data_IF_621511356318
#
_entry.id   IF_621511356318
#
_cell.length_a   1.000
_cell.length_b   1.000
_cell.length_c   1.000
_cell.angle_alpha   90.00
_cell.angle_beta   90.00
_cell.angle_gamma   90.00
#
_symmetry.space_group_name_H-M   'P 1'
#
loop_
_entity.id
_entity.type
_entity.pdbx_description
1 polymer ?
#
# COMPACT_ATOMS: atom_id res chain seq x y z
N UNK A 1 7.67 -21.11 -25.47
CA UNK A 1 7.53 -21.22 -24.66
C UNK A 1 5.76 -21.44 -24.24
N UNK A 2 5.60 -20.49 -24.50
CA UNK A 2 3.76 -19.60 -24.05
C UNK A 2 3.06 -20.64 -24.77
N UNK A 3 3.26 -21.07 -26.17
CA UNK A 3 2.86 -21.93 -27.26
C UNK A 3 2.58 -23.77 -26.76
N UNK A 4 3.08 -23.89 -25.66
CA UNK A 4 3.55 -25.00 -25.02
C UNK A 4 2.22 -25.09 -23.89
N UNK A 5 1.79 -23.79 -23.72
CA UNK A 5 1.20 -23.95 -22.22
C UNK A 5 -0.34 -23.64 -23.35
N UNK A 6 -0.47 -23.01 -24.30
CA UNK A 6 -1.79 -22.93 -25.34
C UNK A 6 -2.02 -24.46 -25.75
N UNK A 7 -0.97 -25.19 -26.25
CA UNK A 7 -0.72 -26.52 -26.91
C UNK A 7 -1.97 -27.56 -25.82
N UNK A 8 -0.80 -27.26 -24.29
CA UNK A 8 -1.69 -28.18 -23.39
C UNK A 8 -2.88 -27.74 -22.53
N UNK A 9 -3.33 -26.17 -23.00
CA UNK A 9 -4.72 -25.74 -22.61
C UNK A 9 -5.70 -26.16 -23.52
N UNK A 10 -5.53 -26.75 -24.98
CA UNK A 10 -6.12 -27.33 -26.21
C UNK A 10 -6.43 -28.65 -25.50
N UNK A 11 -5.47 -29.28 -25.20
CA UNK A 11 -5.17 -30.58 -24.66
C UNK A 11 -6.82 -30.77 -23.36
N UNK A 12 -6.67 -29.51 -22.77
CA UNK A 12 -7.28 -29.94 -21.33
C UNK A 12 -8.70 -29.37 -21.46
N UNK A 13 -8.85 -28.31 -22.48
CA UNK A 13 -10.17 -27.41 -22.76
C UNK A 13 -11.46 -28.01 -22.08
N UNK A 14 -11.73 -29.28 -22.39
CA UNK A 14 -13.27 -29.95 -21.84
C UNK A 14 -12.80 -30.25 -20.23
N UNK A 15 -11.49 -30.37 -19.58
CA UNK A 15 -11.75 -30.91 -18.91
C UNK A 15 -12.78 -30.46 -17.25
N UNK A 16 -13.22 -30.56 -16.56
CA UNK A 16 -13.63 -30.33 -15.31
C UNK A 16 -12.77 -30.33 -14.61
N UNK A 17 -12.87 -29.00 -13.53
CA UNK A 17 -11.90 -29.35 -12.47
C UNK A 17 -12.21 -30.55 -11.58
N UNK A 18 -13.59 -30.66 -11.29
CA UNK A 18 -13.54 -31.35 -10.06
C UNK A 18 -13.14 -32.92 -10.77
N UNK A 19 -12.52 -33.19 -11.70
CA UNK A 19 -11.68 -34.78 -12.37
C UNK A 19 -10.47 -34.34 -11.79
N UNK A 20 -10.11 -33.65 -11.70
CA UNK A 20 -8.71 -33.55 -10.75
C UNK A 20 -8.57 -33.73 -9.45
N UNK A 21 -9.91 -33.82 -8.33
CA UNK A 21 -9.86 -34.26 -7.61
C UNK A 21 -10.35 -35.50 -7.04
N UNK A 22 -11.01 -35.88 -8.00
CA UNK A 22 -11.17 -37.36 -8.36
C UNK A 22 -9.55 -38.50 -8.76
N UNK A 23 -9.23 -37.85 -9.32
CA UNK A 23 -7.77 -38.08 -9.80
C UNK A 23 -6.44 -37.99 -8.90
N UNK A 24 -6.52 -37.28 -7.83
CA UNK A 24 -5.54 -36.61 -7.03
C UNK A 24 -6.03 -36.32 -5.62
N UNK A 25 -6.04 -37.29 -4.39
CA UNK A 25 -6.76 -37.23 -3.13
C UNK A 25 -5.67 -35.92 -2.73
N UNK A 26 -4.43 -35.69 -2.90
CA UNK A 26 -3.83 -35.18 -2.63
C UNK A 26 -3.61 -33.35 -3.23
N UNK A 27 -4.07 -33.66 -3.96
CA UNK A 27 -4.41 -32.11 -4.59
C UNK A 27 -4.16 -30.63 -3.94
N UNK A 28 -5.03 -30.44 -3.31
CA UNK A 28 -5.11 -29.33 -2.51
C UNK A 28 -3.76 -29.15 -1.47
N UNK A 29 -3.10 -30.17 -0.65
CA UNK A 29 -1.77 -29.95 -0.28
C UNK A 29 -0.95 -29.49 -1.22
N UNK A 30 -1.32 -30.28 -2.58
CA UNK A 30 0.23 -30.12 -3.72
C UNK A 30 -0.04 -28.97 -4.48
N UNK A 31 -1.09 -28.28 -4.32
CA UNK A 31 -2.09 -26.60 -4.81
C UNK A 31 -1.98 -25.53 -4.18
N UNK A 32 -1.57 -25.93 -3.19
CA UNK A 32 -1.47 -24.35 -1.84
C UNK A 32 -0.39 -23.99 -1.62
N UNK A 33 0.00 -23.45 -0.76
CA UNK A 33 1.66 -22.63 -0.34
C UNK A 33 0.44 -21.75 1.17
N UNK A 34 1.44 -22.92 2.12
CA UNK A 34 0.89 -21.92 3.50
C UNK A 34 2.22 -20.70 4.07
N UNK A 35 2.28 -19.92 3.98
CA UNK A 35 2.79 -19.12 4.24
C UNK A 35 2.68 -18.31 6.09
N UNK A 36 3.62 -18.80 7.06
CA UNK A 36 3.03 -17.98 8.15
C UNK A 36 1.59 -18.12 8.20
N UNK A 37 0.62 -17.18 8.71
CA UNK A 37 -0.67 -17.24 8.69
C UNK A 37 -1.63 -16.98 7.52
N UNK A 38 -0.88 -16.85 6.26
CA UNK A 38 -1.78 -17.15 5.18
C UNK A 38 -1.33 -18.37 4.28
N UNK A 39 -2.79 -18.62 3.63
CA UNK A 39 -3.22 -19.99 3.39
C UNK A 39 -3.48 -19.33 1.64
N UNK A 40 -2.52 -19.88 0.79
CA UNK A 40 -2.81 -19.59 -0.70
C UNK A 40 -3.61 -20.86 -1.20
N UNK A 41 -4.62 -21.23 -1.58
CA UNK A 41 -5.18 -22.54 -2.39
C UNK A 41 -5.18 -22.52 -4.08
N UNK A 42 -4.88 -22.66 -4.88
CA UNK A 42 -5.20 -23.01 -6.21
C UNK A 42 -5.19 -24.05 -6.43
N UNK A 43 -5.85 -24.78 -5.75
CA UNK A 43 -6.17 -26.34 -6.49
C UNK A 43 -7.25 -26.37 -7.46
N UNK A 44 -8.19 -24.91 -6.93
CA UNK A 44 -9.59 -24.91 -7.21
C UNK A 44 -9.55 -24.56 -8.50
N UNK A 45 -8.50 -24.61 -9.47
CA UNK A 45 -8.27 -23.97 -10.85
C UNK A 45 -7.97 -25.16 -11.85
N UNK A 46 -7.95 -24.89 -13.25
CA UNK A 46 -7.77 -25.84 -14.46
C UNK A 46 -6.05 -26.51 -14.68
N UNK A 47 -5.39 -25.73 -13.63
CA UNK A 47 -3.78 -25.94 -13.75
C UNK A 47 -3.70 -26.85 -12.52
N UNK A 48 -3.05 -28.28 -13.77
CA UNK A 48 -2.23 -29.55 -13.45
C UNK A 48 -1.03 -29.19 -13.04
N UNK A 49 -0.29 -30.33 -12.84
CA UNK A 49 1.40 -30.70 -12.02
C UNK A 49 1.61 -30.22 -13.68
N UNK A 50 1.40 -30.54 -15.12
CA UNK A 50 2.27 -29.88 -15.90
C UNK A 50 2.32 -28.80 -16.70
N UNK A 51 0.88 -28.14 -16.41
CA UNK A 51 0.48 -26.65 -16.53
C UNK A 51 1.45 -26.07 -15.28
N UNK A 52 1.74 -26.19 -14.33
CA UNK A 52 2.24 -25.30 -13.36
C UNK A 52 3.96 -26.13 -13.58
N UNK A 53 4.09 -26.47 -13.91
CA UNK A 53 5.86 -26.74 -14.32
C UNK A 53 6.08 -25.99 -15.44
N UNK A 54 5.00 -25.89 -16.62
CA UNK A 54 4.94 -25.05 -17.48
C UNK A 54 5.22 -23.65 -17.35
N UNK A 55 4.00 -23.29 -16.54
CA UNK A 55 4.60 -21.65 -15.99
C UNK A 55 5.70 -21.57 -14.95
N UNK A 56 5.90 -22.50 -14.30
CA UNK A 56 7.82 -21.94 -13.42
C UNK A 56 8.69 -22.06 -14.51
N UNK A 57 8.70 -22.86 -15.46
CA UNK A 57 9.82 -23.21 -16.93
C UNK A 57 9.28 -21.33 -17.73
N UNK A 58 8.25 -20.96 -17.72
CA UNK A 58 8.21 -19.65 -18.30
C UNK A 58 8.88 -18.56 -17.41
N UNK A 59 8.44 -18.75 -15.60
CA UNK A 59 8.89 -17.73 -15.32
C UNK A 59 10.44 -17.65 -14.99
N UNK A 60 11.12 -18.98 -14.38
CA UNK A 60 12.38 -19.14 -14.79
C UNK A 60 13.15 -18.63 -16.48
N UNK A 61 12.75 -18.74 -17.36
CA UNK A 61 12.93 -17.78 -18.82
C UNK A 61 13.00 -16.40 -18.96
N UNK A 62 12.59 -16.08 -17.97
CA UNK A 62 11.99 -14.73 -17.81
C UNK A 62 13.02 -13.82 -16.72
N UNK A 63 13.86 -14.72 -16.10
CA UNK A 63 14.93 -13.92 -15.12
C UNK A 63 14.09 -13.44 -14.00
N UNK A 64 13.05 -13.60 -13.67
CA UNK A 64 12.08 -12.71 -12.56
C UNK A 64 12.58 -12.99 -11.46
N UNK A 65 13.61 -13.75 -10.72
CA UNK A 65 14.39 -13.74 -9.65
C UNK A 65 16.00 -12.45 -9.49
N UNK A 66 16.41 -12.78 -10.75
CA UNK A 66 17.54 -11.63 -11.75
C UNK A 66 16.75 -10.02 -11.15
N UNK A 67 15.56 -9.70 -11.46
CA UNK A 67 14.68 -8.68 -11.85
C UNK A 67 14.22 -8.10 -10.31
N UNK A 68 14.35 -9.33 -9.39
CA UNK A 68 13.23 -8.88 -7.99
C UNK A 68 15.30 -8.93 -7.64
N UNK A 69 15.53 -9.87 -7.45
CA UNK A 69 17.07 -9.10 -7.11
C UNK A 69 17.60 -7.70 -6.60
N UNK A 70 17.26 -7.36 -8.08
CA UNK A 70 17.77 -5.89 -8.96
C UNK A 70 16.78 -5.32 -8.19
N UNK A 71 15.42 -5.34 -8.12
CA UNK A 71 14.86 -4.18 -6.95
C UNK A 71 15.40 -4.10 -5.90
N UNK A 72 15.54 -5.42 -5.02
CA UNK A 72 16.07 -5.19 -3.71
C UNK A 72 17.11 -4.47 -3.12
N UNK A 73 18.04 -4.39 -4.49
CA UNK A 73 19.75 -3.70 -4.38
C UNK A 73 19.23 -2.18 -4.45
N UNK A 74 17.90 -2.12 -5.17
CA UNK A 74 17.64 -0.27 -5.20
C UNK A 74 18.42 -0.25 -6.61
N UNK A 75 18.71 -0.90 -7.86
CA UNK A 75 18.77 -0.70 -9.17
C UNK A 75 17.44 0.11 -9.82
N UNK A 76 18.20 0.86 -11.03
CA UNK A 76 16.98 1.81 -11.60
C UNK A 76 15.98 0.84 -12.40
N UNK A 77 15.52 0.10 -12.09
CA UNK A 77 14.17 -0.87 -13.00
C UNK A 77 12.84 -0.74 -13.73
N UNK A 78 12.44 0.49 -13.03
CA UNK A 78 11.43 1.84 -13.94
C UNK A 78 12.41 2.27 -15.25
N UNK A 79 12.62 2.07 -16.18
CA UNK A 79 13.13 1.98 -16.84
C UNK A 79 13.03 3.45 -17.93
N UNK A 80 11.78 3.55 -17.56
CA UNK A 80 11.23 4.70 -18.37
C UNK A 80 11.17 5.95 -17.80
N UNK A 81 11.69 6.03 -16.19
CA UNK A 81 11.87 6.91 -15.85
C UNK A 81 13.06 7.39 -14.79
N UNK A 82 13.92 6.24 -15.03
CA UNK A 82 15.14 5.90 -14.67
C UNK A 82 15.53 5.47 -12.95
N UNK A 83 14.19 5.58 -12.57
CA UNK A 83 14.30 5.27 -10.98
C UNK A 83 13.85 4.21 -10.40
N UNK A 84 15.02 3.93 -9.06
CA UNK A 84 14.63 2.56 -8.82
C UNK A 84 13.23 2.49 -7.93
N UNK A 85 12.84 1.41 -7.46
CA UNK A 85 11.57 1.24 -6.69
C UNK A 85 11.56 -0.19 -5.46
N UNK A 86 11.76 1.22 -4.43
CA UNK A 86 12.02 0.43 -2.81
C UNK A 86 10.85 0.40 -1.98
N UNK A 87 9.67 0.53 -2.29
CA UNK A 87 8.97 0.35 -1.23
C UNK A 87 8.79 -0.69 -0.18
N UNK A 88 9.86 -1.75 -0.61
CA UNK A 88 9.86 -2.88 0.47
C UNK A 88 10.99 -2.39 1.70
N UNK A 89 11.86 -1.37 1.17
CA UNK A 89 12.70 -0.53 1.92
C UNK A 89 11.82 0.12 3.29
N UNK A 90 11.02 0.41 2.96
CA UNK A 90 9.97 1.64 3.99
C UNK A 90 9.51 0.62 5.03
N UNK A 91 9.72 -1.20 5.33
CA UNK A 91 8.91 -2.20 5.73
C UNK A 91 9.94 -2.64 6.70
N UNK A 92 11.65 -2.53 6.11
CA UNK A 92 12.47 -3.14 7.18
C UNK A 92 12.73 -2.59 8.39
N UNK A 93 12.51 -3.12 8.98
CA UNK A 93 12.18 -2.40 10.54
C UNK A 93 13.81 -2.65 10.80
N UNK A 94 14.71 -3.92 10.50
CA UNK A 94 16.31 -4.41 10.95
C UNK A 94 16.84 -3.24 10.18
N UNK A 95 17.24 -2.33 9.50
CA UNK A 95 17.64 -1.67 8.77
C UNK A 95 19.02 -2.13 7.76
N UNK A 96 18.07 -3.28 7.32
CA UNK A 96 19.41 -3.70 6.41
C UNK A 96 20.08 -2.62 5.36
N UNK A 97 20.88 -2.37 5.15
CA UNK A 97 21.39 -1.20 4.11
C UNK A 97 20.92 -1.40 2.63
N UNK A 98 20.31 -0.42 1.89
CA UNK A 98 19.87 -0.60 0.70
C UNK A 98 20.74 1.13 -0.10
N UNK A 99 21.12 0.66 -1.02
CA UNK A 99 21.84 1.85 -1.71
C UNK A 99 21.21 2.33 -2.73
N UNK A 100 20.75 3.59 -2.68
CA UNK A 100 20.05 4.38 -4.37
C UNK A 100 21.75 5.59 -4.33
N UNK A 101 21.97 5.61 -5.82
CA UNK A 101 23.01 6.03 -6.23
C UNK A 101 24.27 6.20 -5.05
N UNK A 102 24.49 5.33 -5.17
CA UNK A 102 25.62 4.95 -3.90
C UNK A 102 25.64 5.85 -2.06
N UNK A 103 23.79 5.74 -2.04
CA UNK A 103 23.77 6.28 -0.89
C UNK A 103 22.84 5.34 -0.37
N UNK A 104 23.41 4.67 0.87
CA UNK A 104 22.22 3.73 2.00
C UNK A 104 21.05 4.90 2.49
N UNK A 105 20.18 4.39 2.14
CA UNK A 105 18.76 5.24 2.05
C UNK A 105 18.05 4.79 3.39
N UNK A 106 18.65 3.92 4.32
CA UNK A 106 17.35 3.29 5.47
C UNK A 106 17.60 4.12 6.93
N UNK A 107 18.82 5.21 7.19
CA UNK A 107 19.06 5.61 7.75
C UNK A 107 18.14 6.74 8.10
N UNK A 108 18.09 7.23 6.92
CA UNK A 108 16.87 8.41 6.20
C UNK A 108 15.77 8.04 6.79
N UNK A 109 14.83 6.33 6.25
CA UNK A 109 13.83 5.79 6.32
C UNK A 109 13.30 5.52 7.50
N UNK A 110 14.37 5.46 8.48
CA UNK A 110 14.21 5.04 9.90
C UNK A 110 13.96 6.15 10.62
N UNK A 111 14.94 7.25 10.46
CA UNK A 111 14.44 8.63 11.12
C UNK A 111 12.94 8.88 10.58
N UNK A 112 12.46 8.88 9.25
CA UNK A 112 11.04 9.70 9.02
C UNK A 112 9.73 8.82 9.93
N UNK A 113 10.32 8.01 9.72
CA UNK A 113 9.34 6.60 10.32
C UNK A 113 9.35 7.04 11.94
N UNK A 114 10.58 7.19 12.63
CA UNK A 114 10.65 7.26 14.43
C UNK A 114 9.78 8.55 14.60
N UNK A 115 10.22 9.62 13.84
CA UNK A 115 9.39 11.26 13.55
C UNK A 115 7.92 11.15 13.32
N UNK A 116 7.22 10.43 12.43
CA UNK A 116 6.08 9.99 12.48
C UNK A 116 5.50 9.52 13.75
N UNK A 117 6.15 8.67 14.32
CA UNK A 117 5.50 7.45 15.13
C UNK A 117 5.82 8.47 16.29
N UNK A 118 6.66 9.24 16.92
CA UNK A 118 6.32 10.55 18.41
C UNK A 118 5.41 11.26 17.93
N UNK A 119 5.13 11.65 16.36
CA UNK A 119 4.38 12.99 16.16
C UNK A 119 3.10 12.27 16.33
N UNK A 120 2.58 11.24 15.99
CA UNK A 120 1.18 10.33 16.33
C UNK A 120 1.30 10.34 17.61
N UNK A 121 2.12 9.81 18.40
CA UNK A 121 1.84 9.51 19.87
C UNK A 121 1.58 11.30 20.50
N UNK A 122 2.23 12.02 19.75
CA UNK A 122 1.44 13.54 21.09
C UNK A 122 0.12 13.79 20.32
N UNK A 123 -0.39 13.26 19.40
CA UNK A 123 -1.52 13.59 18.95
C UNK A 123 -2.44 12.57 19.60
N UNK A 124 -2.20 11.55 19.91
CA UNK A 124 -2.99 10.34 20.77
C UNK A 124 -2.95 10.52 22.02
N UNK A 125 -1.65 11.18 22.67
CA UNK A 125 -2.00 11.36 24.22
C UNK A 125 -2.22 12.80 24.13
N UNK A 126 -2.76 13.70 23.34
CA UNK A 126 -3.22 15.23 23.57
C UNK A 126 -1.97 16.15 23.92
N UNK A 127 -1.13 15.57 23.82
CA UNK A 127 0.45 16.30 24.17
C UNK A 127 0.13 17.78 22.64
N UNK A 128 0.11 17.11 21.59
CA UNK A 128 -0.60 18.13 20.69
C UNK A 128 -1.71 18.80 20.69
N UNK A 129 -2.05 19.69 20.86
CA UNK A 129 -3.21 20.71 20.75
C UNK A 129 -3.46 21.26 19.55
N UNK A 130 -4.87 21.40 19.54
CA UNK A 130 -5.30 22.53 18.20
C UNK A 130 -5.69 23.31 19.32
N UNK A 131 -6.41 24.68 18.80
CA UNK A 131 -6.71 25.68 19.44
C UNK A 131 -7.70 25.57 20.31
N UNK A 132 -8.81 24.50 19.90
CA UNK A 132 -9.86 24.16 21.09
C UNK A 132 -9.47 22.64 22.32
N UNK A 133 -7.95 22.21 22.45
CA UNK A 133 -7.12 21.46 22.84
C UNK A 133 -6.77 20.38 22.39
N UNK A 134 -7.12 18.81 22.66
CA UNK A 134 -6.76 18.04 22.28
C UNK A 134 -7.76 17.47 21.25
N UNK A 135 -6.93 16.91 20.13
CA UNK A 135 -7.19 16.52 18.37
C UNK A 135 -8.06 15.56 19.01
N UNK A 136 -9.43 15.62 18.22
CA UNK A 136 -10.63 14.50 18.20
C UNK A 136 -10.44 14.20 16.93
N UNK A 137 -10.58 14.44 15.98
CA UNK A 137 -10.22 14.12 14.78
C UNK A 137 -9.31 14.57 13.70
N UNK A 138 -8.91 13.63 12.77
CA UNK A 138 -7.88 13.97 11.65
C UNK A 138 -8.25 13.44 10.48
N UNK A 139 -8.03 14.66 9.27
CA UNK A 139 -8.75 14.32 7.81
C UNK A 139 -7.16 14.73 7.42
N UNK A 140 -7.54 13.08 6.41
CA UNK A 140 -6.25 12.94 5.88
C UNK A 140 -7.04 13.40 4.26
N UNK A 141 -6.01 14.26 3.59
CA UNK A 141 -6.91 14.81 1.98
C UNK A 141 -5.35 14.22 1.04
N UNK A 142 -6.01 13.70 0.17
CA UNK A 142 -5.17 12.84 -0.82
C UNK A 142 -6.13 12.45 -1.79
N UNK A 143 -5.46 11.71 -2.93
CA UNK A 143 -5.64 11.26 -4.26
C UNK A 143 -4.72 9.81 -4.57
N UNK A 144 -5.62 9.27 -4.86
CA UNK A 144 -5.06 7.62 -5.55
C UNK A 144 -4.36 7.11 -4.09
N UNK A 145 -2.86 6.65 -4.35
CA UNK A 145 -1.89 6.26 -3.38
C UNK A 145 -1.85 7.22 -2.22
N UNK A 146 -2.24 7.73 -1.83
CA UNK A 146 -2.02 8.78 -1.36
C UNK A 146 -3.29 8.93 -0.38
N UNK A 147 -4.44 8.02 -0.62
CA UNK A 147 -6.14 8.01 0.07
C UNK A 147 -6.09 6.73 0.51
N UNK A 148 -5.72 6.07 -0.87
CA UNK A 148 -6.54 4.27 -0.86
C UNK A 148 -5.67 3.22 0.19
N UNK A 149 -4.79 3.38 0.65
CA UNK A 149 -3.68 2.67 1.21
C UNK A 149 -4.39 3.29 2.85
N UNK A 150 -3.80 4.33 2.91
CA UNK A 150 -4.69 4.66 4.10
C UNK A 150 -5.89 4.38 5.00
N UNK A 151 -6.80 4.66 3.80
CA UNK A 151 -8.42 4.49 4.13
C UNK A 151 -8.74 3.17 4.17
N UNK A 152 -7.93 2.31 3.26
CA UNK A 152 -8.37 0.31 3.11
C UNK A 152 -7.67 -0.08 4.43
N UNK A 153 -7.00 0.47 5.01
CA UNK A 153 -5.80 -0.60 6.86
C UNK A 153 -6.94 0.20 7.59
N UNK A 154 -7.17 1.78 7.85
CA UNK A 154 -7.99 1.96 8.95
C UNK A 154 -8.75 1.76 8.91
N UNK A 155 -9.87 1.17 8.06
CA UNK A 155 -11.10 0.35 7.81
C UNK A 155 -10.73 -1.03 7.89
N UNK A 156 -9.54 -1.72 7.73
CA UNK A 156 -9.43 -3.27 7.75
C UNK A 156 -9.15 -3.42 9.70
N UNK A 157 -8.09 -2.69 9.94
CA UNK A 157 -8.38 -2.69 11.19
C UNK A 157 -8.39 -1.70 12.29
N UNK A 158 -10.23 -1.58 12.00
CA UNK A 158 -10.91 -0.77 12.52
C UNK A 158 -10.89 -1.23 14.32
N UNK A 159 -10.92 -2.55 14.28
CA UNK A 159 -11.31 -2.87 16.24
C UNK A 159 -9.71 -2.79 16.81
N UNK A 160 -8.58 -2.37 16.51
CA UNK A 160 -7.31 -2.16 17.43
C UNK A 160 -7.53 -0.31 16.96
N UNK A 161 -8.40 0.38 16.68
CA UNK A 161 -8.24 1.79 16.22
C UNK A 161 -8.47 2.12 17.96
N UNK A 162 -7.96 2.96 18.46
CA UNK A 162 -7.75 3.69 19.62
C UNK A 162 -7.40 5.16 19.87
N UNK A 163 -6.79 5.86 18.75
CA UNK A 163 -6.48 7.04 18.66
C UNK A 163 -7.50 7.59 17.77
N UNK A 164 -7.50 8.92 17.46
CA UNK A 164 -8.52 10.29 16.98
C UNK A 164 -9.05 9.57 16.13
N UNK A 165 -10.18 10.23 15.56
CA UNK A 165 -11.06 9.44 13.99
C UNK A 165 -10.43 10.14 12.78
N UNK A 166 -10.32 9.63 12.40
CA UNK A 166 -9.63 9.46 10.79
C UNK A 166 -10.58 9.51 9.74
N UNK A 167 -10.57 10.29 9.15
CA UNK A 167 -11.55 10.81 8.01
C UNK A 167 -10.67 11.01 6.46
N UNK A 168 -11.19 10.53 5.03
CA UNK A 168 -10.35 10.49 4.19
C UNK A 168 -11.20 11.01 2.68
N UNK A 169 -10.62 12.30 2.68
CA UNK A 169 -10.92 13.34 1.36
C UNK A 169 -9.89 12.90 -0.03
N UNK A 170 -10.73 12.49 -0.55
CA UNK A 170 -10.05 12.04 -2.13
C UNK A 170 -10.44 12.61 -3.34
N UNK A 171 -11.57 12.88 -3.90
CA UNK A 171 -12.51 13.31 -4.89
C UNK A 171 -12.68 15.16 -4.80
N UNK A 172 -12.39 15.62 -5.38
CA UNK A 172 -12.52 16.93 -6.05
C UNK A 172 -14.34 17.41 -5.78
N UNK A 173 -15.10 16.98 -6.08
CA UNK A 173 -15.95 16.86 -5.87
C UNK A 173 -16.57 17.62 -4.21
N UNK A 174 -17.09 19.06 -5.01
CA UNK A 174 -17.19 19.74 -3.41
C UNK A 174 -17.99 18.83 -2.33
N UNK A 175 -18.86 18.09 -2.31
CA UNK A 175 -19.85 17.32 -1.62
C UNK A 175 -18.76 16.40 -0.60
N UNK A 176 -18.11 15.80 -1.27
CA UNK A 176 -17.17 15.27 -0.34
C UNK A 176 -16.67 15.48 0.67
N UNK A 177 -15.76 16.86 0.39
CA UNK A 177 -15.38 17.57 1.40
C UNK A 177 -16.23 18.17 2.35
N UNK A 178 -17.64 18.81 1.70
CA UNK A 178 -18.72 19.44 2.86
C UNK A 178 -19.27 18.40 3.81
N UNK A 179 -19.48 17.52 3.12
CA UNK A 179 -19.99 16.06 4.00
C UNK A 179 -19.20 15.63 4.94
N UNK A 180 -17.93 15.45 4.82
CA UNK A 180 -16.80 15.10 5.88
C UNK A 180 -17.09 16.51 6.93
N UNK A 181 -16.70 17.63 6.25
CA UNK A 181 -15.95 18.67 7.69
C UNK A 181 -17.39 19.47 8.40
N UNK A 182 -18.90 19.27 7.52
CA UNK A 182 -20.04 19.66 8.41
C UNK A 182 -19.85 18.92 9.63
N UNK A 183 -19.58 18.21 9.77
CA UNK A 183 -19.40 17.10 11.13
C UNK A 183 -18.79 17.61 12.27
N UNK A 184 -17.43 17.97 11.89
CA UNK A 184 -16.57 18.04 12.75
C UNK A 184 -16.34 19.50 13.59
N UNK A 185 -15.27 19.90 14.29
CA UNK A 185 -15.29 21.21 14.84
C UNK A 185 -13.68 21.39 14.60
N UNK A 186 -13.72 22.32 14.55
CA UNK A 186 -12.39 23.12 13.23
C UNK A 186 -11.30 23.23 14.16
N UNK A 187 -11.73 23.44 16.10
CA UNK A 187 -10.75 23.62 16.80
C UNK A 187 -9.88 22.10 17.61
N UNK A 188 -10.61 21.15 16.94
CA UNK A 188 -10.33 20.08 17.49
C UNK A 188 -9.85 18.96 16.43
N UNK A 189 -9.76 19.72 15.02
CA UNK A 189 -9.27 18.84 14.15
C UNK A 189 -7.78 18.84 13.29
N UNK A 190 -7.33 18.03 12.82
CA UNK A 190 -6.04 18.34 12.54
C UNK A 190 -5.92 17.71 11.13
N UNK A 191 -5.60 18.28 10.03
CA UNK A 191 -5.47 17.98 8.37
C UNK A 191 -4.00 17.58 7.96
N UNK A 192 -3.98 16.55 7.31
CA UNK A 192 -2.96 16.06 6.76
C UNK A 192 -3.05 16.30 5.39
N UNK A 193 -2.32 16.84 4.53
CA UNK A 193 -2.39 17.10 3.22
C UNK A 193 -1.13 15.97 2.77
N UNK A 194 -1.66 15.19 1.77
CA UNK A 194 -0.56 13.95 1.23
C UNK A 194 -0.47 14.29 -0.35
N UNK A 195 0.60 14.70 -0.65
CA UNK A 195 0.63 14.93 -2.20
C UNK A 195 2.08 15.03 -2.01
N UNK A 196 2.81 14.24 -3.04
CA UNK A 196 3.94 13.97 -3.36
C UNK A 196 4.40 15.33 -4.05
N UNK A 197 4.00 16.19 -4.94
CA UNK A 197 4.22 17.02 -5.64
C UNK A 197 3.90 18.40 -4.66
N UNK A 198 2.90 18.38 -4.09
CA UNK A 198 2.27 19.26 -3.30
C UNK A 198 1.33 19.96 -3.99
N UNK A 199 1.12 19.59 -5.79
CA UNK A 199 0.88 20.27 -6.97
C UNK A 199 -0.59 19.71 -7.38
N UNK A 200 -0.75 18.72 -6.71
CA UNK A 200 -2.58 17.44 -7.49
C UNK A 200 -3.38 18.08 -7.38
N UNK A 201 -4.04 19.24 -8.62
CA UNK A 201 -5.22 20.22 -8.17
C UNK A 201 -6.28 19.81 -7.46
N UNK A 202 -7.10 18.19 -6.99
CA UNK A 202 -7.86 17.66 -6.50
C UNK A 202 -7.21 18.10 -5.12
N UNK A 203 -6.13 17.54 -4.92
CA UNK A 203 -5.82 17.82 -3.66
C UNK A 203 -5.45 19.19 -2.76
N UNK A 204 -4.75 20.29 -3.44
CA UNK A 204 -4.86 21.81 -3.22
C UNK A 204 -6.15 22.34 -2.98
N UNK A 205 -6.97 21.65 -3.91
CA UNK A 205 -8.91 22.23 -4.15
C UNK A 205 -9.24 22.24 -2.88
N UNK A 206 -9.00 20.91 -2.36
CA UNK A 206 -9.65 20.27 -1.00
C UNK A 206 -8.93 20.48 0.00
N UNK A 207 -7.61 20.96 -0.01
CA UNK A 207 -6.41 21.87 1.11
C UNK A 207 -7.02 23.41 1.45
N UNK A 208 -7.25 24.24 0.61
CA UNK A 208 -7.81 24.93 0.30
C UNK A 208 -8.43 25.35 0.91
N UNK A 209 -9.66 24.35 0.93
CA UNK A 209 -11.00 24.52 0.96
C UNK A 209 -11.22 24.11 2.65
N UNK A 210 -10.49 23.38 3.26
CA UNK A 210 -10.42 22.64 4.29
C UNK A 210 -9.68 23.26 5.19
N UNK A 211 -8.88 24.66 4.59
CA UNK A 211 -8.19 25.62 5.16
C UNK A 211 -9.39 26.87 5.53
N UNK A 212 -9.70 27.36 4.16
CA UNK A 212 -10.28 28.18 4.76
C UNK A 212 -11.86 28.02 5.69
N UNK A 213 -12.29 26.54 5.49
CA UNK A 213 -13.53 26.22 6.61
C UNK A 213 -12.64 26.09 7.79
N UNK A 214 -11.40 26.25 8.56
CA UNK A 214 -10.66 25.87 9.65
C UNK A 214 -10.62 27.49 10.01
N UNK A 215 -10.18 28.53 9.27
CA UNK A 215 -9.98 29.84 9.53
C UNK A 215 -11.31 30.56 10.05
N UNK A 216 -12.25 30.06 9.95
CA UNK A 216 -13.98 30.74 10.49
C UNK A 216 -14.00 30.85 12.12
N UNK A 217 -12.89 30.14 12.47
CA UNK A 217 -13.19 29.40 13.98
C UNK A 217 -11.30 29.56 14.61
N UNK A 218 -10.33 29.23 13.59
CA UNK A 218 -8.69 29.00 14.22
C UNK A 218 -8.34 29.95 13.73
N UNK A 219 -7.49 31.12 14.70
CA UNK A 219 -6.93 31.98 14.30
C UNK A 219 -5.33 31.77 12.99
N UNK A 220 -4.88 30.82 13.73
CA UNK A 220 -3.76 30.26 12.81
C UNK A 220 -3.93 28.94 12.62
N UNK A 221 -4.77 28.71 11.53
CA UNK A 221 -5.26 27.34 10.65
C UNK A 221 -3.96 26.23 10.55
N UNK A 222 -2.92 26.93 9.76
CA UNK A 222 -1.86 26.48 9.34
C UNK A 222 -1.10 25.77 10.28
N UNK A 223 -1.12 26.06 11.59
CA UNK A 223 -0.66 25.21 13.02
C UNK A 223 -1.63 24.15 13.20
N UNK A 224 -2.70 23.44 12.26
CA UNK A 224 -3.21 22.24 13.01
C UNK A 224 -2.95 21.66 11.59
N UNK A 225 -2.23 21.91 10.28
CA UNK A 225 -1.71 21.24 9.27
C UNK A 225 -0.32 20.62 9.46
N UNK A 226 -0.29 19.13 9.04
CA UNK A 226 1.06 18.38 8.08
C UNK A 226 1.00 18.43 6.75
N UNK A 227 1.80 18.17 6.44
CA UNK A 227 2.19 17.95 4.96
C UNK A 227 3.21 16.38 4.73
N UNK A 228 2.41 15.80 4.27
CA UNK A 228 3.25 14.53 3.47
C UNK A 228 3.38 14.50 2.17
N UNK A 229 5.09 14.68 2.47
CA UNK A 229 5.13 15.89 0.78
C UNK A 229 6.84 15.99 0.65
N UNK A 230 7.57 15.70 -0.83
CA UNK A 230 8.91 15.90 -0.89
C UNK A 230 8.59 17.26 -0.94
N UNK A 231 7.65 18.18 -1.81
CA UNK A 231 7.86 19.61 -1.92
C UNK A 231 7.71 20.42 -0.87
N UNK A 232 9.39 20.60 0.04
CA UNK A 232 9.39 21.64 1.09
C UNK A 232 9.13 22.92 1.18
N UNK A 233 9.65 23.66 -0.17
CA UNK A 233 9.48 24.78 -0.76
C UNK A 233 7.71 25.44 -0.74
N UNK A 234 7.09 24.50 -1.40
CA UNK A 234 5.78 24.80 -1.22
C UNK A 234 5.00 24.64 -0.08
N UNK A 235 5.53 23.29 0.78
CA UNK A 235 5.03 23.25 1.92
C UNK A 235 5.36 24.45 2.93
N UNK A 236 6.33 25.48 2.89
CA UNK A 236 6.68 26.46 3.59
C UNK A 236 5.76 27.23 3.17
N UNK A 237 5.47 27.65 1.72
CA UNK A 237 4.80 28.62 1.13
C UNK A 237 3.11 28.40 1.60
N UNK A 238 2.90 27.36 2.01
CA UNK A 238 1.18 27.32 2.51
C UNK A 238 1.46 27.13 4.51
N UNK A 239 2.87 27.51 4.78
CA UNK A 239 2.87 27.81 6.14
C UNK A 239 3.28 26.64 7.48
N UNK A 240 3.13 25.40 6.67
CA UNK A 240 3.27 24.51 7.54
C UNK A 240 4.55 24.19 7.91
N UNK A 241 4.74 24.33 9.32
CA UNK A 241 6.21 24.22 10.13
C UNK A 241 7.25 22.40 9.56
N UNK A 242 8.00 23.03 8.89
CA UNK A 242 9.22 21.97 8.44
C UNK A 242 9.16 20.70 9.83
N UNK A 243 9.19 20.80 11.03
CA UNK A 243 8.59 19.61 12.16
C UNK A 243 7.28 18.55 11.62
N UNK A 244 6.67 19.01 10.71
CA UNK A 244 5.36 19.03 10.04
C UNK A 244 4.98 18.10 8.68
N UNK A 245 6.20 18.58 8.27
CA UNK A 245 6.60 18.42 6.54
C UNK A 245 6.99 16.71 6.96
N UNK A 246 7.05 15.47 6.63
CA UNK A 246 7.09 14.44 6.21
C UNK A 246 7.23 13.73 4.62
N UNK A 247 8.85 14.35 4.53
CA UNK A 247 8.91 13.86 2.98
C UNK A 247 9.27 12.24 2.38
N UNK A 248 9.65 12.12 1.45
CA UNK A 248 9.94 10.80 0.95
C UNK A 248 10.22 10.73 -0.45
N UNK A 249 11.33 9.78 -0.82
CA UNK A 249 11.42 9.54 -1.55
C UNK A 249 11.29 8.93 -3.05
N UNK A 250 11.64 9.69 -4.49
CA UNK A 250 10.87 9.21 -5.33
C UNK A 250 10.64 8.16 -5.59
N UNK A 251 11.34 6.96 -5.47
CA UNK A 251 11.33 5.62 -5.55
C UNK A 251 10.11 4.72 -4.95
N UNK A 252 9.72 6.02 -4.12
CA UNK A 252 8.20 5.26 -3.70
C UNK A 252 7.04 6.10 -4.28
N UNK A 253 6.88 4.54 -5.11
CA UNK A 253 5.25 4.51 -6.07
C UNK A 253 3.93 4.90 -5.14
N UNK A 254 3.18 5.74 -5.87
CA UNK A 254 1.95 6.00 -5.22
C UNK A 254 1.62 4.68 -4.45
N UNK A 255 0.74 4.30 -5.08
CA UNK A 255 0.45 3.00 -4.69
C UNK A 255 0.81 1.80 -4.34
N UNK A 256 2.08 2.28 -4.07
CA UNK A 256 3.08 0.86 -3.02
C UNK A 256 3.53 2.29 -1.99
N UNK A 257 2.89 3.38 -1.65
CA UNK A 257 3.66 4.20 -0.54
C UNK A 257 2.96 4.18 0.93
N UNK A 258 1.65 3.69 1.72
CA UNK A 258 1.07 3.30 2.75
C UNK A 258 1.82 3.16 4.12
N UNK A 259 3.38 2.61 3.37
CA UNK A 259 4.15 1.87 4.38
C UNK A 259 5.25 2.50 5.23
N UNK A 260 4.79 4.04 4.13
CA UNK A 260 5.99 4.97 4.79
C UNK A 260 5.11 6.06 5.17
N UNK A 261 5.82 7.84 5.09
CA UNK A 261 4.85 8.84 5.33
C UNK A 261 4.00 9.00 5.13
N UNK A 262 3.29 8.21 4.01
CA UNK A 262 1.44 8.43 3.73
C UNK A 262 0.58 7.18 4.34
N UNK A 263 1.32 6.57 5.09
CA UNK A 263 0.92 5.77 6.71
C UNK A 263 0.51 6.54 7.34
N UNK A 264 0.89 7.91 7.94
CA UNK A 264 0.70 8.44 8.98
C UNK A 264 -0.67 8.84 10.05
N UNK A 265 -1.90 8.97 9.12
CA UNK A 265 -2.64 8.91 9.38
C UNK A 265 -3.61 7.25 9.67
N UNK A 266 -2.87 6.37 9.79
CA UNK A 266 -2.59 4.99 9.90
C UNK A 266 -1.95 5.08 11.22
N UNK A 267 -0.95 5.43 11.54
CA UNK A 267 -0.21 5.19 13.08
C UNK A 267 -0.89 6.28 13.99
N UNK A 268 -1.56 7.21 13.92
CA UNK A 268 -2.07 8.01 14.29
C UNK A 268 -3.89 7.14 14.87
N UNK A 269 -4.22 6.71 13.77
CA UNK A 269 -5.48 6.09 14.41
C UNK A 269 -5.10 4.73 14.92
N UNK A 270 -3.99 3.90 14.71
CA UNK A 270 -3.73 2.70 15.26
C UNK A 270 -2.83 2.57 16.40
N UNK A 271 -2.04 3.63 16.27
CA UNK A 271 -0.58 3.45 17.42
C UNK A 271 0.65 3.44 16.53
N UNK A 272 1.92 3.45 16.83
CA UNK A 272 3.01 2.47 16.44
C UNK A 272 3.18 1.15 16.73
N UNK A 273 3.00 0.72 17.67
CA UNK A 273 3.24 -0.61 17.75
C UNK A 273 2.18 -1.45 16.88
N UNK A 274 0.58 -1.58 16.37
CA UNK A 274 0.22 -1.95 15.39
C UNK A 274 0.41 -1.45 13.94
N UNK A 275 1.02 -0.26 14.06
CA UNK A 275 1.83 -0.09 12.17
C UNK A 275 3.11 -0.69 12.16
N UNK A 276 4.05 -0.82 13.43
CA UNK A 276 5.02 -2.12 13.49
C UNK A 276 4.71 -3.47 12.89
N UNK A 277 3.66 -3.76 13.39
CA UNK A 277 3.45 -5.22 13.29
C UNK A 277 2.80 -5.19 12.04
N UNK A 278 2.13 -4.24 11.42
CA UNK A 278 2.10 -4.07 9.54
C UNK A 278 3.46 -4.01 8.76
N UNK A 279 4.28 -3.13 9.46
CA UNK A 279 5.19 -2.84 8.67
C UNK A 279 5.92 -4.59 8.52
N UNK A 280 5.96 -5.38 10.05
CA UNK A 280 6.59 -6.53 9.94
C UNK A 280 5.92 -7.64 8.76
N UNK A 281 4.76 -7.80 9.01
CA UNK A 281 3.90 -8.83 7.99
C UNK A 281 4.05 -8.77 6.57
N UNK A 282 4.03 -7.62 6.19
CA UNK A 282 4.52 -7.12 4.94
C UNK A 282 6.03 -7.37 4.53
N UNK A 283 7.06 -7.18 5.63
CA UNK A 283 8.74 -7.61 5.67
C UNK A 283 8.86 -9.07 5.77
N UNK A 284 7.94 -9.90 5.99
CA UNK A 284 7.78 -11.65 6.06
C UNK A 284 7.36 -12.13 4.91
N UNK A 285 6.25 -11.42 4.35
CA UNK A 285 6.05 -11.54 2.67
C UNK A 285 7.50 -11.57 1.72
N UNK A 286 7.66 -9.91 2.01
CA UNK A 286 9.09 -9.71 1.28
C UNK A 286 10.61 -10.40 1.23
N UNK A 287 10.83 -11.24 2.58
CA UNK A 287 11.65 -12.20 2.79
C UNK A 287 11.19 -13.04 2.33
N UNK A 288 9.96 -14.12 2.62
CA UNK A 288 9.36 -15.23 1.64
C UNK A 288 9.57 -14.71 0.02
N UNK A 289 9.16 -13.77 -0.69
CA UNK A 289 9.63 -13.65 -1.78
C UNK A 289 10.85 -13.62 -2.20
N UNK A 290 11.46 -13.49 -1.50
CA UNK A 290 13.77 -13.31 -1.91
C UNK A 290 14.02 -14.24 -1.61
N UNK A 291 13.83 -15.47 -0.74
CA UNK A 291 14.60 -16.65 -0.21
C UNK A 291 13.65 -17.77 -0.68
N UNK A 292 12.41 -17.90 -0.86
CA UNK A 292 11.42 -19.18 -0.91
C UNK A 292 11.87 -19.51 -2.82
N UNK A 293 12.47 -20.83 -2.70
CA UNK A 293 12.45 -21.49 -4.31
C UNK A 293 10.84 -20.78 -4.68
N UNK A 294 11.11 -21.09 -6.53
CA UNK A 294 9.95 -20.48 -7.06
C UNK A 294 9.17 -21.35 -7.11
N UNK A 295 8.67 -23.04 -6.58
CA UNK A 295 7.85 -23.42 -6.77
C UNK A 295 6.97 -23.80 -4.91
N UNK A 296 7.43 -22.63 -4.34
CA UNK A 296 6.66 -22.78 -2.78
C UNK A 296 6.57 -20.84 -2.96
N UNK A 297 7.18 -20.03 -3.67
CA UNK A 297 7.17 -18.86 -3.53
C UNK A 297 6.02 -18.07 -3.91
N UNK A 298 4.90 -17.73 -3.05
CA UNK A 298 3.18 -17.76 -2.72
C UNK A 298 3.44 -16.55 -3.69
N UNK A 299 3.99 -14.84 -3.73
CA UNK A 299 3.68 -13.97 -4.58
C UNK A 299 4.20 -14.59 -6.39
N UNK A 300 4.95 -15.36 -6.26
CA UNK A 300 5.08 -15.86 -8.06
C UNK A 300 4.05 -16.83 -8.39
N UNK A 301 3.68 -17.79 -7.53
CA UNK A 301 2.54 -18.54 -7.87
C UNK A 301 1.43 -17.80 -8.48
N UNK A 302 0.88 -16.73 -7.02
CA UNK A 302 -0.16 -15.91 -7.49
C UNK A 302 -0.10 -15.42 -8.66
N UNK A 303 0.89 -14.67 -9.22
CA UNK A 303 1.18 -14.23 -10.50
C UNK A 303 1.42 -15.20 -11.32
N UNK A 304 1.73 -16.80 -11.41
CA UNK A 304 1.41 -17.42 -12.48
C UNK A 304 0.02 -17.94 -12.64
N UNK A 305 -0.70 -18.11 -11.45
CA UNK A 305 -2.28 -18.47 -11.41
C UNK A 305 -3.12 -17.09 -12.03
N UNK A 306 -2.54 -15.84 -12.31
CA UNK A 306 -3.25 -14.64 -13.02
C UNK A 306 -2.45 -15.09 -14.61
N UNK A 307 -1.13 -15.13 -14.73
CA UNK A 307 -0.73 -15.46 -16.18
C UNK A 307 -1.61 -16.56 -16.94
N UNK A 308 -1.99 -17.71 -16.18
CA UNK A 308 -2.65 -18.41 -16.39
C UNK A 308 -3.91 -18.46 -16.99
N UNK A 309 -4.56 -17.93 -16.15
CA UNK A 309 -6.53 -17.64 -16.49
C UNK A 309 -6.54 -16.08 -17.83
N UNK A 310 -5.44 -14.75 -17.67
CA UNK A 310 -5.58 -14.40 -17.97
C UNK A 310 -5.14 -14.11 -19.50
N UNK A 311 -3.50 -14.51 -19.98
CA UNK A 311 -2.70 -14.48 -20.90
C UNK A 311 -3.43 -16.22 -21.57
N UNK A 312 -3.24 -17.11 -21.05
CA UNK A 312 -3.32 -18.40 -21.59
C UNK A 312 -5.15 -18.96 -21.71
N UNK A 313 -5.82 -18.75 -20.63
CA UNK A 313 -7.56 -18.67 -21.02
C UNK A 313 -8.05 -17.70 -21.51
N UNK A 314 -7.53 -16.67 -21.48
CA UNK A 314 -8.61 -15.72 -21.99
C UNK A 314 -9.15 -14.97 -21.49
N UNK A 315 -8.89 -14.86 -20.02
CA UNK A 315 -10.23 -14.29 -18.64
C UNK A 315 -9.65 -12.94 -18.79
N UNK A 316 -10.31 -11.82 -19.00
CA UNK A 316 -9.04 -10.95 -18.98
C UNK A 316 -9.81 -9.83 -17.92
N UNK A 317 -10.64 -10.61 -16.88
CA UNK A 317 -11.71 -9.78 -15.79
C UNK A 317 -10.63 -10.91 -14.32
N UNK A 318 -10.74 -10.01 -13.37
CA UNK A 318 -10.31 -10.70 -12.09
C UNK A 318 -10.86 -10.06 -11.17
N UNK A 319 -12.01 -11.11 -9.74
CA UNK A 319 -12.20 -10.54 -8.86
C UNK A 319 -11.78 -10.69 -7.51
N UNK A 320 -11.72 -9.52 -7.17
CA UNK A 320 -11.36 -9.74 -5.44
C UNK A 320 -12.72 -9.93 -4.42
N UNK A 321 -13.18 -10.61 -3.94
CA UNK A 321 -13.82 -11.17 -3.23
C UNK A 321 -13.50 -11.27 -1.49
N UNK A 322 -12.62 -10.45 -0.71
CA UNK A 322 -12.60 -10.31 0.76
C UNK A 322 -14.38 -10.70 1.29
N UNK A 323 -14.30 -12.25 2.14
CA UNK A 323 -15.45 -12.25 3.28
C UNK A 323 -15.02 -11.60 4.17
N UNK A 324 -14.68 -10.32 4.40
CA UNK A 324 -14.97 -9.23 5.75
C UNK A 324 -15.10 -7.98 4.96
N UNK A 325 -15.92 -7.87 6.11
CA UNK A 325 -16.77 -6.18 5.99
C UNK A 325 -15.48 -4.94 6.05
N UNK A 326 -15.01 -5.37 7.08
CA UNK A 326 -13.39 -4.67 7.39
C UNK A 326 -12.38 -4.26 5.47
N UNK A 327 -12.86 -5.04 5.03
CA UNK A 327 -11.88 -5.50 3.93
C UNK A 327 -12.70 -4.98 2.60
N UNK A 328 -13.84 -4.31 2.88
CA UNK A 328 -14.27 -3.72 1.60
C UNK A 328 -14.25 -2.29 0.87
N UNK A 329 -12.74 -1.79 1.00
CA UNK A 329 -12.07 -1.59 0.58
C UNK A 329 -11.05 -1.75 -0.18
N UNK A 330 -10.23 -3.05 0.33
CA UNK A 330 -9.41 -3.62 -0.63
C UNK A 330 -9.57 -3.88 -1.82
N UNK A 331 -10.79 -4.25 -2.37
CA UNK A 331 -10.66 -4.26 -4.17
C UNK A 331 -10.82 -2.73 -4.72
N UNK A 332 -10.78 -1.95 -4.48
CA UNK A 332 -10.22 -0.75 -4.75
C UNK A 332 -8.86 -0.44 -4.61
N UNK A 333 -8.40 -0.58 -3.14
CA UNK A 333 -7.20 -0.52 -3.24
C UNK A 333 -5.88 -1.02 -4.51
N UNK A 334 -6.44 -2.38 -4.58
CA UNK A 334 -6.00 -3.39 -5.41
C UNK A 334 -5.76 -3.08 -7.08
N UNK A 335 -7.53 -2.39 -7.14
CA UNK A 335 -7.56 -1.87 -8.42
C UNK A 335 -6.46 -0.71 -9.30
N UNK A 336 -6.37 0.60 -8.13
CA UNK A 336 -4.93 0.79 -8.41
C UNK A 336 -3.95 0.32 -8.49
N UNK A 337 -3.83 -0.68 -7.59
CA UNK A 337 -2.38 -2.06 -7.42
C UNK A 337 -2.12 -2.43 -8.78
N UNK A 338 -2.86 -3.14 -9.59
CA UNK A 338 -3.15 -3.92 -10.42
C UNK A 338 -2.89 -2.87 -11.51
N UNK A 339 -4.18 -2.26 -11.76
CA UNK A 339 -4.56 -1.38 -13.55
C UNK A 339 -3.78 0.12 -13.40
N UNK A 340 -3.00 0.70 -12.91
CA UNK A 340 -1.72 1.60 -12.62
C UNK A 340 -0.66 1.25 -12.82
#
# INVERSE_FOLDING_TARGET
MFDQLFQHLNQIKDRKISSLFDQDKDRVSKFSIFQEDLYFDFSKTNIDEKALKLLINLAKSRRIFEARDAMFRGEPINSSEGRAVLHTALRDLNGSPVYVDQTDVMASILQTLEKMMLFAERIRSGQFTGQGGAITDVVNIGIGGSDLGPSMVVEALSPYHDGPNCHFISNVDGAHIHDVLSKLNPETTFIIIASKTFTTSETMRNAQTAYSWMSKKVDKAHLQFAAVSSAVQKTDEFGISRDLVFGFEDWVGGRYSLWGPIGLSIIIALGANAFKLLLSGAHEIDTHFKTADMQENLPVILALVGIWHNQICDYSTRTVLPYDQRLSKLPAYFQQLEME
#
